data_IF_279397022088
#
_entry.id   IF_279397022088
#
_cell.length_a   1.000
_cell.length_b   1.000
_cell.length_c   1.000
_cell.angle_alpha   90.00
_cell.angle_beta   90.00
_cell.angle_gamma   90.00
#
_symmetry.space_group_name_H-M   'P 1'
#
loop_
_entity.id
_entity.type
_entity.pdbx_description
1 polymer ?
#
# COMPACT_ATOMS: atom_id res chain seq x y z
N UNK A 1 10.12 -4.48 4.84
CA UNK A 1 11.42 -3.98 4.85
C UNK A 1 11.29 -2.94 5.45
N UNK A 2 12.43 -2.17 6.67
CA UNK A 2 11.82 -1.60 7.39
C UNK A 2 12.30 -0.16 7.01
N UNK A 3 13.31 -0.01 6.32
CA UNK A 3 13.46 1.53 5.28
C UNK A 3 12.40 1.63 4.38
N UNK A 4 11.39 1.05 3.67
CA UNK A 4 10.75 0.90 3.25
C UNK A 4 9.25 2.27 3.77
N UNK A 5 9.41 1.71 4.90
CA UNK A 5 8.19 2.66 5.99
C UNK A 5 8.49 3.78 6.51
N UNK A 6 10.29 4.09 7.08
CA UNK A 6 10.78 5.15 7.16
C UNK A 6 10.81 6.40 5.70
N UNK A 7 10.81 5.78 4.65
CA UNK A 7 11.11 6.47 2.97
C UNK A 7 9.47 7.20 3.28
N UNK A 8 8.35 6.40 3.54
CA UNK A 8 6.87 6.81 3.38
C UNK A 8 6.92 7.61 4.75
N UNK A 9 7.52 7.47 5.74
CA UNK A 9 7.06 8.71 7.14
C UNK A 9 7.81 9.35 6.81
N UNK A 10 8.91 9.86 5.85
CA UNK A 10 9.41 10.85 5.46
C UNK A 10 8.74 12.22 4.76
N UNK A 11 7.94 10.98 3.76
CA UNK A 11 7.52 11.82 2.83
C UNK A 11 5.94 13.00 3.59
N UNK A 12 5.23 12.40 4.37
CA UNK A 12 3.93 12.08 5.30
C UNK A 12 4.08 13.97 5.58
N UNK A 13 4.92 15.00 6.05
CA UNK A 13 5.04 15.79 6.41
C UNK A 13 4.65 16.87 5.13
N UNK A 14 5.29 16.39 3.95
CA UNK A 14 5.20 17.41 2.55
C UNK A 14 4.08 16.93 2.26
N UNK A 15 3.51 15.78 2.09
CA UNK A 15 2.55 15.69 1.44
C UNK A 15 0.99 16.17 2.30
N UNK A 16 1.30 16.18 3.41
CA UNK A 16 0.00 16.58 4.32
C UNK A 16 -0.29 18.34 4.40
N UNK A 17 0.56 18.86 3.68
CA UNK A 17 1.14 20.52 3.18
C UNK A 17 0.23 20.69 1.70
N UNK A 18 0.67 19.20 1.15
CA UNK A 18 -0.35 19.63 0.08
C UNK A 18 -1.41 18.93 -0.48
N UNK A 19 -1.71 18.72 0.91
CA UNK A 19 -3.53 18.79 1.05
C UNK A 19 -4.11 16.74 1.60
N UNK A 20 -2.72 15.83 1.46
CA UNK A 20 -3.02 14.86 1.38
C UNK A 20 -3.24 14.24 3.06
N UNK A 21 -4.91 13.49 3.23
CA UNK A 21 -5.39 13.34 4.02
C UNK A 21 -5.85 11.98 4.64
N UNK A 22 -5.29 10.94 3.83
CA UNK A 22 -5.63 9.45 4.06
C UNK A 22 -4.25 8.83 4.24
N UNK A 23 -4.23 7.55 4.97
CA UNK A 23 -2.79 6.85 5.00
C UNK A 23 -3.26 5.37 4.93
N UNK A 24 -3.70 4.88 3.65
CA UNK A 24 -3.91 3.45 3.39
C UNK A 24 -2.95 2.55 3.87
N UNK A 25 -3.09 1.69 4.66
CA UNK A 25 -1.90 0.67 4.65
C UNK A 25 -2.63 -1.07 5.23
N UNK A 26 -1.83 -2.03 4.18
CA UNK A 26 -1.97 -3.42 4.54
C UNK A 26 -2.39 -4.28 5.82
N UNK A 27 -1.55 -3.62 6.94
CA UNK A 27 -1.36 -4.25 8.16
C UNK A 27 -2.09 -3.31 9.19
N UNK A 28 -3.83 -3.09 9.03
CA UNK A 28 -4.07 -2.22 10.23
C UNK A 28 -5.25 -3.61 10.55
N UNK A 29 -6.08 -3.79 11.56
CA UNK A 29 -6.93 -4.61 12.03
C UNK A 29 -8.05 -3.73 11.43
N UNK A 30 -9.16 -4.19 10.63
CA UNK A 30 -10.47 -3.48 10.14
C UNK A 30 -11.07 -2.38 11.56
N UNK A 31 -11.78 -3.00 12.50
CA UNK A 31 -11.88 -2.59 13.93
C UNK A 31 -11.22 -1.76 14.53
N UNK A 32 -9.63 -1.21 14.00
CA UNK A 32 -8.38 -0.74 14.57
C UNK A 32 -8.77 0.82 13.84
N UNK A 33 -8.87 0.74 12.91
CA UNK A 33 -9.14 1.78 11.78
C UNK A 33 -10.25 2.49 12.16
N UNK A 34 -11.25 2.48 13.00
CA UNK A 34 -12.48 2.67 13.84
C UNK A 34 -11.97 3.37 14.91
N UNK A 35 -11.35 2.86 16.23
CA UNK A 35 -10.45 2.93 17.16
C UNK A 35 -9.80 3.90 17.55
N UNK A 36 -8.50 4.30 15.92
CA UNK A 36 -7.73 4.73 16.54
C UNK A 36 -7.72 6.37 16.75
N UNK A 37 -9.00 7.23 16.09
CA UNK A 37 -9.11 8.22 16.82
C UNK A 37 -9.24 8.74 18.58
N UNK A 38 -9.70 7.19 19.30
CA UNK A 38 -9.39 7.86 20.88
C UNK A 38 -8.12 7.45 21.10
N UNK A 39 -7.21 6.41 20.85
CA UNK A 39 -6.41 5.80 20.74
C UNK A 39 -4.90 7.02 20.88
N UNK A 40 -5.00 7.28 20.06
CA UNK A 40 -3.49 8.40 18.81
C UNK A 40 -2.33 7.34 19.22
N UNK A 41 -2.19 6.04 19.87
CA UNK A 41 -1.01 5.04 19.28
C UNK A 41 -1.15 4.07 19.49
N UNK A 42 -0.34 3.19 18.51
CA UNK A 42 -0.51 1.95 18.04
C UNK A 42 -0.33 0.99 19.23
N UNK A 43 -1.32 -0.14 19.57
CA UNK A 43 -1.08 -1.40 20.11
C UNK A 43 -0.98 -2.61 19.45
N UNK A 44 -0.33 -3.83 19.90
CA UNK A 44 -0.27 -5.18 19.50
C UNK A 44 -1.83 -5.69 19.03
N UNK A 45 -2.79 -4.76 19.29
CA UNK A 45 -4.17 -4.81 18.15
C UNK A 45 -4.17 -4.21 17.28
N UNK A 46 -3.37 -3.67 16.86
CA UNK A 46 -3.19 -2.47 16.00
C UNK A 46 -3.25 -3.14 14.65
N UNK A 47 -2.80 -4.12 14.46
CA UNK A 47 -2.51 -4.92 13.20
C UNK A 47 -0.95 -5.30 13.42
N UNK A 48 -0.55 -6.60 12.49
CA UNK A 48 0.40 -7.54 12.74
C UNK A 48 1.91 -7.52 12.68
N UNK A 49 2.13 -6.18 12.31
CA UNK A 49 3.38 -5.57 11.94
C UNK A 49 3.31 -4.46 12.94
N UNK A 50 2.81 -4.28 13.90
CA UNK A 50 3.27 -2.92 14.88
C UNK A 50 4.10 -3.01 15.84
N UNK A 51 4.58 -4.59 16.29
CA UNK A 51 5.34 -4.42 16.87
C UNK A 51 7.20 -4.37 16.12
N UNK A 52 7.05 -3.83 15.01
CA UNK A 52 8.05 -3.71 13.79
C UNK A 52 8.08 -1.94 14.21
N UNK A 53 9.04 -1.16 14.51
CA UNK A 53 9.38 -0.21 15.07
C UNK A 53 9.41 1.11 13.63
N UNK A 54 9.23 0.58 12.76
CA UNK A 54 9.31 1.57 11.44
C UNK A 54 7.70 1.83 10.83
N UNK A 55 7.17 0.92 11.25
CA UNK A 55 5.75 0.36 11.21
C UNK A 55 4.97 1.57 12.28
N UNK A 56 5.26 1.17 13.68
CA UNK A 56 4.88 2.18 14.28
C UNK A 56 5.01 3.70 14.00
N UNK A 57 6.42 3.54 14.01
CA UNK A 57 6.59 5.29 13.84
C UNK A 57 5.97 5.65 12.35
N UNK A 58 5.77 4.77 11.27
CA UNK A 58 4.77 5.49 10.35
C UNK A 58 3.50 5.66 10.50
N UNK A 59 3.08 5.26 11.66
CA UNK A 59 1.81 5.47 11.71
C UNK A 59 1.82 6.58 12.59
N UNK A 60 2.24 6.95 13.67
CA UNK A 60 2.49 7.69 14.66
C UNK A 60 3.03 8.96 14.17
N UNK A 61 3.83 9.23 13.13
CA UNK A 61 4.00 10.17 12.01
C UNK A 61 2.56 10.50 11.41
N UNK A 62 2.12 9.48 10.16
CA UNK A 62 0.68 9.84 9.57
C UNK A 62 -0.15 10.88 10.81
N UNK A 63 -0.14 10.20 12.26
CA UNK A 63 -1.47 10.96 12.79
C UNK A 63 -0.82 12.16 12.97
N UNK A 64 0.58 12.29 13.72
CA UNK A 64 1.08 13.60 14.08
C UNK A 64 1.07 14.79 13.08
N UNK A 65 0.94 14.24 11.57
CA UNK A 65 0.75 15.31 10.32
C UNK A 65 -1.09 15.44 9.86
N UNK A 66 -1.80 14.68 11.05
CA UNK A 66 -3.29 14.63 10.70
C UNK A 66 -4.07 13.41 9.61
N UNK A 67 -3.37 12.52 9.16
CA UNK A 67 -3.94 11.66 8.28
C UNK A 67 -4.83 10.42 9.45
N UNK A 68 -6.24 10.58 8.77
CA UNK A 68 -6.88 9.24 8.91
C UNK A 68 -6.05 7.84 8.23
N UNK A 69 -5.61 7.24 9.31
CA UNK A 69 -5.44 5.93 9.06
C UNK A 69 -7.19 5.25 8.41
N UNK A 70 -6.30 4.08 7.15
CA UNK A 70 -7.66 3.31 6.82
C UNK A 70 -6.93 1.84 6.63
N UNK A 71 -7.44 0.78 6.91
CA UNK A 71 -7.14 -0.44 6.68
C UNK A 71 -7.71 -0.78 5.50
N UNK A 72 -7.22 -1.48 4.40
CA UNK A 72 -7.65 -1.83 3.01
C UNK A 72 -7.49 -3.74 3.07
N UNK A 73 -6.68 -4.16 3.87
CA UNK A 73 -6.75 -5.45 3.32
C UNK A 73 -7.91 -6.53 4.10
N UNK A 74 -9.07 -6.81 3.93
CA UNK A 74 -9.82 -7.67 4.27
C UNK A 74 -11.01 -7.77 3.51
N UNK A 75 -12.09 -8.67 3.49
CA UNK A 75 -13.40 -9.17 2.81
C UNK A 75 -12.49 -9.57 1.57
N UNK A 76 -11.93 -10.66 1.69
CA UNK A 76 -11.57 -11.33 0.23
C UNK A 76 -11.73 -12.92 0.87
N UNK A 77 -11.91 -13.54 -0.38
CA UNK A 77 -11.76 -15.25 -0.13
C UNK A 77 -10.27 -15.50 -0.77
N UNK A 78 -10.49 -16.43 0.12
CA UNK A 78 -9.31 -17.60 0.26
C UNK A 78 -9.03 -18.89 -0.31
N UNK A 79 -10.32 -19.43 -1.05
CA UNK A 79 -10.61 -20.39 -1.80
C UNK A 79 -10.25 -20.35 -3.09
N UNK A 80 -10.05 -21.56 -4.07
CA UNK A 80 -9.18 -21.43 -5.27
C UNK A 80 -7.82 -21.95 -4.83
N UNK A 81 -7.18 -21.65 -6.49
CA UNK A 81 -5.67 -21.61 -6.68
C UNK A 81 -5.07 -20.62 -6.47
N UNK A 82 -3.67 -20.61 -6.29
CA UNK A 82 -2.84 -18.75 -6.32
C UNK A 82 -3.00 -17.80 -6.78
N UNK A 83 -3.86 -18.02 -8.49
CA UNK A 83 -4.04 -16.71 -9.32
C UNK A 83 -5.69 -16.49 -8.51
N UNK A 84 -6.64 -17.63 -8.17
CA UNK A 84 -7.92 -16.78 -7.42
C UNK A 84 -7.86 -16.24 -6.46
N UNK A 85 -6.72 -16.36 -5.59
CA UNK A 85 -7.02 -16.12 -4.18
C UNK A 85 -6.18 -14.75 -4.76
N UNK A 86 -5.05 -14.38 -5.39
CA UNK A 86 -4.42 -13.56 -5.53
C UNK A 86 -5.18 -12.19 -5.93
N UNK A 87 -6.12 -12.93 -7.12
CA UNK A 87 -7.15 -12.22 -7.82
C UNK A 87 -7.97 -11.24 -6.97
N UNK A 88 -8.53 -11.71 -5.92
CA UNK A 88 -9.99 -11.89 -4.89
C UNK A 88 -9.24 -10.89 -4.09
N UNK A 89 -8.12 -11.03 -3.66
CA UNK A 89 -7.42 -9.87 -2.74
C UNK A 89 -6.87 -8.57 -3.43
N UNK A 90 -6.22 -8.23 -4.53
CA UNK A 90 -6.08 -7.57 -4.80
C UNK A 90 -7.92 -6.60 -5.05
N UNK A 91 -8.44 -7.50 -5.92
CA UNK A 91 -10.06 -6.45 -6.13
C UNK A 91 -10.69 -5.72 -4.72
N UNK A 92 -10.67 -6.88 -3.54
CA UNK A 92 -11.22 -6.55 -2.06
C UNK A 92 -10.51 -4.90 -1.81
N UNK A 93 -9.11 -5.23 -1.96
CA UNK A 93 -8.18 -4.31 -1.67
C UNK A 93 -8.24 -3.20 -2.19
N UNK A 94 -8.44 -2.79 -3.67
CA UNK A 94 -8.85 -1.79 -4.94
C UNK A 94 -10.26 -1.48 -4.03
N UNK A 95 -10.85 -1.83 -4.01
CA UNK A 95 -12.53 -1.66 -3.11
C UNK A 95 -12.62 -0.80 -1.92
N UNK A 96 -11.99 -1.53 -1.18
CA UNK A 96 -11.69 -0.96 0.22
C UNK A 96 -11.36 0.38 0.37
N UNK A 97 -9.69 0.62 -0.75
CA UNK A 97 -9.55 1.78 -0.87
C UNK A 97 -10.54 3.03 -1.44
N UNK A 98 -11.13 2.41 -2.58
CA UNK A 98 -12.10 3.24 -3.39
C UNK A 98 -13.39 3.93 -2.33
N UNK A 99 -13.44 2.85 -1.79
CA UNK A 99 -14.88 3.36 -0.44
C UNK A 99 -14.65 4.89 0.52
N UNK A 100 -13.17 5.26 0.13
CA UNK A 100 -13.13 6.65 0.59
C UNK A 100 -13.86 7.69 -0.48
N UNK A 101 -13.70 7.71 -1.83
CA UNK A 101 -14.20 8.61 -2.27
C UNK A 101 -15.44 8.98 -2.78
N UNK A 102 -16.27 8.03 -1.94
CA UNK A 102 -17.70 8.55 -2.39
C UNK A 102 -17.81 9.47 -0.83
N UNK A 103 -17.20 9.11 0.25
CA UNK A 103 -17.44 10.14 1.62
C UNK A 103 -16.61 11.33 1.11
N UNK A 104 -15.56 11.01 0.67
CA UNK A 104 -14.79 12.64 0.35
C UNK A 104 -14.11 12.42 -1.18
N UNK A 105 -14.79 13.42 -1.97
CA UNK A 105 -14.52 13.10 -3.34
C UNK A 105 -13.52 13.75 -3.77
N UNK A 106 -12.53 14.68 -2.73
CA UNK A 106 -11.58 14.99 -2.90
C UNK A 106 -10.21 14.58 -2.09
N UNK A 107 -10.84 12.85 -1.74
CA UNK A 107 -9.73 12.85 -0.86
C UNK A 107 -7.94 12.20 -1.33
N UNK A 108 -7.08 13.07 -1.29
CA UNK A 108 -5.90 12.79 -1.55
C UNK A 108 -5.32 11.74 -0.48
N UNK A 109 -4.84 10.65 -0.95
CA UNK A 109 -4.72 9.33 0.10
C UNK A 109 -3.50 8.81 -0.63
N UNK A 110 -2.53 8.32 0.30
CA UNK A 110 -1.07 7.46 0.19
C UNK A 110 -1.69 6.72 0.35
N UNK A 111 -1.09 5.70 -0.48
CA UNK A 111 -1.06 4.28 0.01
C UNK A 111 -0.14 2.93 -0.01
N UNK A 112 0.79 2.53 1.40
CA UNK A 112 1.55 2.10 1.15
C UNK A 112 1.45 0.72 1.56
N UNK A 113 1.89 0.11 0.34
CA UNK A 113 1.26 -1.65 0.36
C UNK A 113 3.02 -2.46 0.22
N UNK A 114 2.61 -3.67 0.03
CA UNK A 114 3.61 -4.66 -0.44
C UNK A 114 4.35 -4.79 -2.11
N UNK A 115 5.75 -4.72 -2.34
CA UNK A 115 6.12 -4.97 -3.37
C UNK A 115 5.41 -5.33 -4.46
N UNK A 116 4.84 -5.88 -5.29
CA UNK A 116 4.20 -6.14 -6.68
C UNK A 116 3.14 -5.00 -6.40
N UNK A 117 2.09 -4.79 -5.03
CA UNK A 117 1.41 -3.67 -5.24
C UNK A 117 1.03 -2.71 -5.61
N UNK A 118 2.42 -2.07 -6.12
CA UNK A 118 2.21 -1.28 -6.69
C UNK A 118 2.41 -1.37 -8.34
N UNK A 119 2.17 -2.43 -9.00
CA UNK A 119 2.56 -2.33 -10.52
C UNK A 119 1.25 -2.25 -11.17
N UNK A 120 1.31 -0.98 -11.75
CA UNK A 120 0.09 -1.31 -12.85
C UNK A 120 -0.07 -1.83 -13.94
N UNK A 121 0.84 -2.39 -14.20
CA UNK A 121 0.84 -3.25 -15.24
C UNK A 121 0.34 -4.77 -14.97
N UNK A 122 -0.14 -6.10 -15.58
CA UNK A 122 0.15 -7.03 -15.47
C UNK A 122 1.48 -7.94 -15.47
N UNK A 123 1.29 -8.89 -15.01
CA UNK A 123 2.71 -9.86 -15.80
C UNK A 123 2.82 -9.98 -16.94
N UNK A 124 4.14 -9.67 -17.51
CA UNK A 124 4.21 -10.11 -19.13
C UNK A 124 3.19 -10.89 -19.88
N UNK A 125 3.22 -12.06 -19.48
CA UNK A 125 2.07 -13.08 -19.55
C UNK A 125 0.29 -12.62 -19.44
N UNK A 126 0.31 -11.29 -18.82
CA UNK A 126 -1.03 -10.70 -18.84
C UNK A 126 -2.22 -11.33 -17.55
N UNK A 127 -1.78 -12.84 -17.34
CA UNK A 127 -2.33 -13.58 -16.00
C UNK A 127 -2.56 -12.89 -14.57
N UNK A 128 -1.60 -11.75 -14.49
CA UNK A 128 -1.94 -11.02 -12.73
C UNK A 128 -2.18 -9.89 -12.96
N UNK A 129 -2.81 -9.36 -12.02
CA UNK A 129 -3.32 -7.57 -12.37
C UNK A 129 -2.92 -7.59 -11.11
N UNK A 130 -2.40 -6.60 -10.55
CA UNK A 130 -1.87 -5.84 -9.01
C UNK A 130 -2.57 -4.49 -8.80
N UNK A 131 -2.97 -4.35 -7.12
CA UNK A 131 -3.76 -3.50 -6.36
C UNK A 131 -3.65 -1.68 -7.81
N UNK A 132 -2.45 -1.80 -7.95
CA UNK A 132 -2.53 -0.17 -8.47
C UNK A 132 -3.67 -0.24 -10.25
N UNK A 133 -3.35 -1.11 -10.20
CA UNK A 133 -4.25 -1.49 -11.86
C UNK A 133 -5.50 -2.07 -11.81
N UNK A 134 -6.14 -2.38 -10.28
CA UNK A 134 -7.88 -2.16 -9.94
C UNK A 134 -7.72 -0.96 -9.27
N UNK A 135 -6.99 -0.15 -8.63
CA UNK A 135 -7.21 1.08 -8.44
C UNK A 135 -7.32 1.80 -9.86
N UNK A 136 -6.90 1.98 -10.92
CA UNK A 136 -6.95 2.62 -11.35
C UNK A 136 -8.06 2.48 -12.23
N UNK A 137 -8.94 0.80 -12.59
CA UNK A 137 -10.39 0.75 -12.75
C UNK A 137 -11.29 0.96 -12.12
N UNK A 138 -11.22 0.63 -10.27
CA UNK A 138 -12.29 1.17 -9.61
C UNK A 138 -12.70 2.98 -9.58
N UNK A 139 -11.59 3.46 -9.44
CA UNK A 139 -11.45 4.88 -9.25
C UNK A 139 -11.64 6.44 -10.26
N UNK A 140 -10.51 5.73 -11.55
CA UNK A 140 -11.07 6.28 -13.13
C UNK A 140 -9.27 6.88 -12.78
N UNK A 141 -8.62 7.24 -11.57
CA UNK A 141 -7.46 7.52 -11.12
C UNK A 141 -6.38 6.78 -10.66
N UNK A 142 -5.68 7.65 -12.57
CA UNK A 142 -4.16 6.73 -12.51
C UNK A 142 -3.11 7.17 -11.12
N UNK A 143 -2.80 5.87 -10.24
CA UNK A 143 -2.16 6.35 -9.23
C UNK A 143 -0.36 6.36 -9.50
N UNK A 144 0.22 7.49 -9.15
CA UNK A 144 1.19 7.37 -9.01
C UNK A 144 2.29 6.36 -8.16
N UNK A 145 3.05 5.95 -8.94
CA UNK A 145 3.47 4.71 -8.04
C UNK A 145 4.77 4.78 -7.80
N UNK A 146 5.27 4.67 -6.22
CA UNK A 146 6.93 4.61 -6.10
C UNK A 146 7.64 3.37 -6.20
N UNK A 147 7.97 2.43 -6.69
CA UNK A 147 8.71 0.96 -6.10
C UNK A 147 10.06 1.06 -6.14
N UNK A 148 9.85 0.85 -4.78
CA UNK A 148 11.16 1.11 -3.62
C UNK A 148 11.87 -0.45 -3.52
N UNK A 149 11.62 -1.57 -4.18
CA UNK A 149 12.12 -2.67 -4.55
C UNK A 149 13.30 -2.67 -5.62
N UNK A 150 12.54 -1.65 -6.53
CA UNK A 150 13.55 -1.69 -7.92
C UNK A 150 14.40 -0.49 -7.53
N UNK A 151 14.41 0.66 -6.71
CA UNK A 151 14.56 1.79 -6.58
C UNK A 151 16.26 2.08 -5.66
N UNK A 152 16.09 0.40 -4.68
CA UNK A 152 16.99 0.31 -3.22
C UNK A 152 17.65 -0.34 -3.84
N UNK A 153 18.46 -0.36 -5.05
CA UNK A 153 19.54 -0.75 -5.01
C UNK A 153 20.34 -1.95 -4.90
N UNK A 154 19.14 -3.01 -4.21
CA UNK A 154 19.55 -4.46 -4.42
C UNK A 154 19.46 -5.07 -5.49
N UNK A 155 19.67 -4.99 -6.68
CA UNK A 155 19.51 -6.62 -7.91
C UNK A 155 21.19 -6.53 -8.03
N UNK A 156 21.13 -7.61 -6.91
CA UNK A 156 22.89 -8.34 -7.24
C UNK A 156 22.39 -9.72 -8.34
N UNK A 157 22.97 -9.14 -9.27
CA UNK A 157 23.87 -10.02 -10.57
C UNK A 157 22.32 -10.88 -10.92
N UNK A 158 21.53 -10.75 -12.01
CA UNK A 158 21.57 -11.84 -13.41
C UNK A 158 21.24 -10.72 -14.69
N UNK A 159 22.21 -10.73 -15.15
CA UNK A 159 22.59 -10.42 -16.29
C UNK A 159 22.88 -11.62 -16.95
N UNK A 160 22.52 -12.20 -18.48
CA UNK A 160 23.09 -13.29 -18.73
C UNK A 160 24.10 -12.77 -19.52
N UNK A 161 25.53 -13.29 -19.43
CA UNK A 161 27.06 -12.38 -20.33
C UNK A 161 26.61 -12.33 -21.53
N UNK A 162 26.48 -10.96 -22.07
CA UNK A 162 26.45 -10.47 -23.65
C UNK A 162 27.48 -11.51 -24.36
N UNK A 163 27.34 -12.41 -25.43
CA UNK A 163 27.74 -12.99 -25.91
C UNK A 163 28.51 -12.41 -26.94
N UNK A 164 30.04 -12.14 -26.84
CA UNK A 164 30.61 -11.06 -27.77
C UNK A 164 30.61 -11.90 -29.13
N UNK A 165 30.32 -10.90 -30.14
CA UNK A 165 30.42 -11.75 -31.47
C UNK A 165 31.74 -11.27 -31.70
N UNK A 166 32.79 -11.91 -32.02
CA UNK A 166 33.94 -11.80 -33.36
C UNK A 166 33.70 -12.39 -34.01
#
# INVERSE_FOLDING_TARGET
MPRHRAFTAALLPGLAAQGYRYLAVEDLLEDDSLNWATRRYPVQATGSYVGEPNFGNLLRTAQKQGFRLRCYNYDFSREGDWLARQKAREMAQARNIQHILPTDPKAKIVVHCGYSHANEQPDPEGHSRWLASYLREYTGIDPFTIDQTRLSGQQQSLLPAAAGAR
#
